data_IF_394187804564
#
_entry.id   IF_394187804564
#
_cell.length_a   1.000
_cell.length_b   1.000
_cell.length_c   1.000
_cell.angle_alpha   90.00
_cell.angle_beta   90.00
_cell.angle_gamma   90.00
#
_symmetry.space_group_name_H-M   'P 1'
#
loop_
_entity.id
_entity.type
_entity.pdbx_description
1 polymer ?
#
# COMPACT_ATOMS: atom_id res chain seq x y z
N UNK A 1 12.12 -18.13 27.01
CA UNK A 1 12.60 -18.87 25.62
C UNK A 1 12.61 -19.13 24.66
N UNK A 2 12.70 -18.67 23.50
CA UNK A 2 11.45 -19.51 22.02
C UNK A 2 12.27 -20.02 21.54
N UNK A 3 12.84 -21.18 21.70
CA UNK A 3 13.26 -21.76 20.65
C UNK A 3 12.97 -22.14 19.42
N UNK A 4 13.43 -21.99 18.37
CA UNK A 4 13.19 -21.94 16.60
C UNK A 4 12.53 -23.18 16.24
N UNK A 5 12.64 -24.50 17.15
CA UNK A 5 11.92 -26.01 16.57
C UNK A 5 10.13 -25.81 16.77
N UNK A 6 9.58 -24.82 17.33
CA UNK A 6 8.41 -24.65 17.60
C UNK A 6 7.58 -23.82 15.97
N UNK A 7 8.87 -23.53 15.42
CA UNK A 7 8.14 -22.67 14.04
C UNK A 7 8.00 -23.29 12.75
N UNK A 8 8.27 -25.18 12.81
CA UNK A 8 7.94 -26.06 11.77
C UNK A 8 6.24 -25.93 11.45
N UNK A 9 6.35 -24.98 10.30
CA UNK A 9 4.98 -25.21 9.61
C UNK A 9 4.98 -26.44 9.00
N UNK A 10 4.12 -27.50 8.83
CA UNK A 10 4.00 -28.23 7.33
C UNK A 10 4.41 -27.48 6.23
N UNK A 11 4.99 -28.03 5.22
CA UNK A 11 5.70 -27.55 4.16
C UNK A 11 4.27 -27.10 3.31
N UNK A 12 3.49 -28.02 3.48
CA UNK A 12 2.45 -28.45 2.84
C UNK A 12 1.27 -27.20 3.13
N UNK A 13 1.05 -26.52 3.99
CA UNK A 13 0.23 -25.68 4.86
C UNK A 13 0.68 -23.93 4.48
N UNK A 14 2.41 -23.94 4.28
CA UNK A 14 3.13 -22.62 3.79
C UNK A 14 3.17 -23.20 2.45
N UNK A 15 2.75 -23.97 1.72
CA UNK A 15 2.66 -23.78 -0.07
C UNK A 15 1.31 -22.92 -0.42
N UNK A 16 0.55 -23.97 0.26
CA UNK A 16 -1.04 -23.04 0.36
C UNK A 16 -1.22 -21.95 0.34
N UNK A 17 -0.57 -21.16 1.39
CA UNK A 17 -0.97 -20.18 2.39
C UNK A 17 -0.64 -19.19 1.40
N UNK A 18 0.53 -19.32 1.07
CA UNK A 18 1.87 -18.71 -0.08
C UNK A 18 0.92 -18.80 -1.78
N UNK A 19 0.28 -19.87 -2.16
CA UNK A 19 -0.15 -19.99 -2.99
C UNK A 19 -1.08 -18.98 -3.42
N UNK A 20 -2.32 -19.18 -2.08
CA UNK A 20 -3.72 -18.13 -2.10
C UNK A 20 -2.89 -16.83 -1.87
N UNK A 21 -1.75 -16.43 -1.29
CA UNK A 21 -1.19 -14.61 -1.47
C UNK A 21 -0.80 -14.80 -2.65
N UNK A 22 -0.32 -15.27 -3.67
CA UNK A 22 0.04 -14.89 -4.68
C UNK A 22 -1.14 -14.54 -5.95
N UNK A 23 -2.48 -15.92 -5.77
CA UNK A 23 -3.35 -16.08 -6.60
C UNK A 23 -4.13 -14.70 -6.15
N UNK A 24 -4.44 -14.46 -5.10
CA UNK A 24 -5.40 -13.36 -4.56
C UNK A 24 -4.52 -12.17 -5.47
N UNK A 25 -3.45 -11.58 -4.99
CA UNK A 25 -2.26 -10.43 -6.00
C UNK A 25 -3.00 -10.71 -7.65
N UNK A 26 -2.72 -11.50 -8.22
CA UNK A 26 -2.78 -12.31 -9.27
C UNK A 26 -4.14 -11.37 -10.03
N UNK A 27 -5.10 -12.30 -9.17
CA UNK A 27 -6.60 -12.02 -9.35
C UNK A 27 -7.11 -10.52 -9.83
N UNK A 28 -6.31 -9.60 -8.23
CA UNK A 28 -6.59 -7.97 -8.50
C UNK A 28 -5.63 -7.58 -9.60
N UNK A 29 -4.67 -8.11 -10.10
CA UNK A 29 -3.85 -7.55 -11.03
C UNK A 29 -4.59 -7.69 -12.58
N UNK A 30 -5.85 -9.00 -12.90
CA UNK A 30 -6.29 -9.13 -14.03
C UNK A 30 -7.75 -7.92 -13.43
N UNK A 31 -8.48 -7.97 -12.20
CA UNK A 31 -9.31 -7.44 -11.86
C UNK A 31 -9.17 -5.66 -12.18
N UNK A 32 -8.17 -4.84 -12.36
CA UNK A 32 -7.51 -3.88 -12.21
C UNK A 32 -7.42 -4.02 -13.57
N UNK A 33 -7.29 -4.81 -14.59
CA UNK A 33 -6.81 -4.23 -16.04
C UNK A 33 -8.48 -4.83 -16.67
N UNK A 34 -9.23 -5.70 -16.12
CA UNK A 34 -10.14 -5.31 -16.88
C UNK A 34 -11.42 -3.65 -15.75
N UNK A 35 -10.73 -3.73 -15.31
CA UNK A 35 -11.28 -2.40 -14.60
C UNK A 35 -10.89 -0.91 -15.46
N UNK A 36 -9.88 -0.84 -15.86
CA UNK A 36 -9.26 0.23 -16.80
C UNK A 36 -9.92 -0.29 -18.03
N UNK A 37 -10.12 -1.36 -18.59
CA UNK A 37 -11.33 -1.37 -20.06
C UNK A 37 -12.73 -0.78 -19.48
N UNK A 38 -13.30 -1.06 -18.34
CA UNK A 38 -14.03 -0.71 -18.19
C UNK A 38 -15.01 0.81 -18.29
N UNK A 39 -15.78 1.15 -18.36
CA UNK A 39 -16.50 2.41 -18.20
C UNK A 39 -16.68 2.60 -16.77
N UNK A 40 -16.26 1.57 -15.74
CA UNK A 40 -15.83 2.35 -14.32
C UNK A 40 -14.55 2.65 -14.39
N UNK A 41 -13.69 3.15 -15.40
CA UNK A 41 -12.35 3.32 -15.12
C UNK A 41 -11.90 4.65 -14.58
N UNK A 42 -13.28 5.41 -14.97
CA UNK A 42 -12.83 7.21 -14.14
C UNK A 42 -13.26 7.34 -13.00
N UNK A 43 -13.60 6.47 -12.20
CA UNK A 43 -13.82 6.66 -10.60
C UNK A 43 -12.29 6.12 -9.94
N UNK A 44 -11.89 5.74 -10.55
CA UNK A 44 -10.01 5.28 -10.25
C UNK A 44 -9.29 6.63 -10.59
N UNK A 45 -9.37 7.89 -11.27
CA UNK A 45 -9.14 8.81 -12.04
C UNK A 45 -9.41 9.99 -11.05
N UNK A 46 -9.01 11.04 -11.86
CA UNK A 46 -9.40 12.61 -11.64
C UNK A 46 -10.33 13.28 -12.51
N UNK A 47 -11.14 12.15 -13.02
CA UNK A 47 -12.51 12.55 -13.77
C UNK A 47 -13.33 12.73 -12.88
N UNK A 48 -14.02 14.00 -13.42
CA UNK A 48 -14.78 14.56 -12.17
C UNK A 48 -16.17 13.51 -11.67
N UNK A 49 -17.13 14.03 -11.06
CA UNK A 49 -18.12 13.57 -10.90
C UNK A 49 -19.37 13.29 -11.36
N UNK A 50 -19.09 11.68 -11.55
CA UNK A 50 -20.20 11.06 -12.89
C UNK A 50 -21.28 10.52 -12.14
N UNK A 51 -21.38 10.82 -10.54
CA UNK A 51 -22.82 9.95 -9.80
C UNK A 51 -23.10 10.12 -8.39
N UNK A 52 -23.85 9.75 -7.50
CA UNK A 52 -23.58 10.40 -6.42
C UNK A 52 -22.83 10.04 -5.54
N UNK A 53 -22.15 10.94 -4.61
CA UNK A 53 -21.62 10.88 -3.56
C UNK A 53 -20.96 9.81 -3.14
N UNK A 54 -22.12 8.77 -2.25
CA UNK A 54 -21.96 7.99 -1.79
C UNK A 54 -21.39 6.82 -2.84
N UNK A 55 -21.74 6.53 -4.07
CA UNK A 55 -21.50 5.42 -5.27
C UNK A 55 -19.81 5.82 -5.59
N UNK A 56 -19.31 7.28 -5.32
CA UNK A 56 -18.10 7.48 -6.13
C UNK A 56 -17.05 7.10 -4.96
N UNK A 57 -17.36 7.11 -3.51
CA UNK A 57 -16.39 7.19 -2.63
C UNK A 57 -16.55 5.71 -2.54
N UNK A 58 -17.05 4.84 -2.76
CA UNK A 58 -17.45 3.33 -2.43
C UNK A 58 -16.66 2.65 -3.55
N UNK A 59 -16.91 3.23 -5.05
CA UNK A 59 -16.03 2.64 -6.09
C UNK A 59 -14.56 2.69 -6.02
N UNK A 60 -14.12 4.25 -5.87
CA UNK A 60 -12.58 4.10 -5.04
C UNK A 60 -12.09 3.62 -4.18
N UNK A 61 -12.72 3.58 -3.01
CA UNK A 61 -12.58 2.69 -1.78
C UNK A 61 -12.08 1.59 -2.00
N UNK A 62 -12.99 0.42 -2.90
CA UNK A 62 -12.76 -0.52 -3.97
C UNK A 62 -11.57 -0.94 -4.87
N UNK A 63 -11.64 -0.02 -6.00
CA UNK A 63 -10.49 0.10 -6.36
C UNK A 63 -9.16 0.23 -5.91
N UNK A 64 -9.12 1.19 -4.65
CA UNK A 64 -7.91 1.35 -4.38
C UNK A 64 -7.26 0.23 -3.42
N UNK A 65 -8.53 -0.65 -2.59
CA UNK A 65 -8.33 -1.87 -1.86
C UNK A 65 -7.97 -2.71 -2.94
N UNK A 66 -8.58 -2.82 -4.37
CA UNK A 66 -7.96 -3.61 -5.30
C UNK A 66 -6.19 -3.26 -5.82
N UNK A 67 -6.03 -2.16 -5.92
CA UNK A 67 -4.55 -1.92 -6.08
C UNK A 67 -4.12 -2.42 -4.85
N UNK A 68 -4.18 -1.98 -3.66
CA UNK A 68 -3.57 -2.28 -2.73
C UNK A 68 -2.86 -3.80 -2.33
N UNK A 69 -4.17 -4.76 -3.13
CA UNK A 69 -3.78 -5.97 -2.57
C UNK A 69 -3.01 -6.43 -3.80
N UNK A 70 -2.89 -5.54 -5.17
CA UNK A 70 -2.15 -5.67 -6.28
C UNK A 70 -0.77 -5.86 -5.95
N UNK A 71 -0.44 -4.38 -5.58
CA UNK A 71 1.15 -3.82 -5.36
C UNK A 71 1.28 -4.18 -3.28
N UNK A 72 0.78 -4.23 -2.86
CA UNK A 72 1.22 -4.32 -1.53
C UNK A 72 1.33 -5.03 -1.41
N UNK A 73 0.14 -6.57 -1.37
CA UNK A 73 0.03 -7.64 -0.32
C UNK A 73 1.19 -8.44 -0.68
N UNK A 74 1.94 -8.51 -1.73
CA UNK A 74 3.01 -9.24 -2.04
C UNK A 74 4.39 -8.96 -1.59
N UNK A 75 4.50 -7.67 -0.98
CA UNK A 75 5.55 -7.09 0.00
C UNK A 75 5.50 -7.19 1.30
N UNK A 76 3.93 -7.55 1.37
CA UNK A 76 3.81 -8.48 3.00
C UNK A 76 3.87 -9.56 3.46
N UNK A 77 3.79 -10.42 2.23
CA UNK A 77 4.11 -11.72 2.10
C UNK A 77 4.91 -12.24 3.36
N UNK A 78 5.80 -11.64 3.56
CA UNK A 78 6.86 -12.80 4.28
C UNK A 78 5.97 -12.31 6.11
N UNK A 79 5.56 -11.47 6.50
CA UNK A 79 4.99 -10.84 7.23
C UNK A 79 3.39 -12.11 8.36
N UNK A 80 2.93 -12.22 6.74
CA UNK A 80 2.11 -12.83 6.49
C UNK A 80 2.38 -14.45 6.79
N UNK A 81 2.79 -14.96 5.91
CA UNK A 81 3.83 -16.33 6.28
C UNK A 81 4.43 -16.75 7.59
N UNK A 82 5.13 -15.54 8.38
CA UNK A 82 5.78 -15.98 9.66
C UNK A 82 4.53 -15.97 10.78
N UNK A 83 3.65 -14.69 10.33
CA UNK A 83 2.34 -14.86 11.54
C UNK A 83 1.48 -16.18 11.07
N UNK A 84 1.50 -16.74 10.18
CA UNK A 84 0.58 -17.93 9.75
C UNK A 84 1.22 -18.73 10.25
N UNK A 85 2.79 -19.04 10.43
CA UNK A 85 3.67 -20.22 10.80
C UNK A 85 3.50 -20.21 12.52
N UNK A 86 3.08 -19.01 13.20
CA UNK A 86 3.06 -18.82 14.95
C UNK A 86 1.43 -19.25 14.79
N UNK A 87 0.80 -18.92 14.25
CA UNK A 87 -0.58 -19.64 14.57
C UNK A 87 -0.81 -20.65 14.40
N UNK A 88 -0.47 -21.72 12.78
CA UNK A 88 -0.86 -22.75 12.39
C UNK A 88 -1.34 -23.70 13.02
N UNK A 89 -0.68 -23.41 14.74
CA UNK A 89 -1.20 -24.71 15.72
C UNK A 89 -2.43 -24.62 16.52
N UNK A 90 -2.86 -23.32 16.19
CA UNK A 90 -4.02 -22.76 16.57
C UNK A 90 -5.50 -23.06 16.30
N UNK A 91 -6.52 -23.00 16.72
CA UNK A 91 -7.74 -22.95 16.37
C UNK A 91 -8.48 -22.20 15.26
N UNK A 92 -8.82 -22.83 14.19
CA UNK A 92 -8.96 -21.83 13.06
C UNK A 92 -7.89 -20.43 12.58
N UNK A 93 -6.99 -21.16 12.20
CA UNK A 93 -5.90 -20.69 11.96
C UNK A 93 -5.82 -19.31 10.88
N UNK A 94 -6.82 -19.66 10.01
CA UNK A 94 -6.76 -19.39 8.80
C UNK A 94 -8.38 -17.82 9.26
N UNK A 95 -9.00 -18.22 10.00
CA UNK A 95 -9.90 -16.96 10.70
C UNK A 95 -9.00 -15.80 11.12
N UNK A 96 -7.58 -16.88 11.70
CA UNK A 96 -6.35 -15.24 12.51
C UNK A 96 -5.61 -14.30 11.62
N UNK A 97 -5.13 -15.05 10.36
CA UNK A 97 -4.58 -14.57 9.60
C UNK A 97 -5.43 -13.73 8.62
N UNK A 98 -6.83 -14.20 8.24
CA UNK A 98 -7.79 -13.22 8.12
C UNK A 98 -7.83 -12.26 8.41
N UNK A 99 -7.83 -12.01 9.81
CA UNK A 99 -8.23 -10.72 10.58
C UNK A 99 -7.22 -9.95 10.79
N UNK A 100 -5.69 -10.43 10.34
CA UNK A 100 -4.84 -9.87 9.94
C UNK A 100 -4.58 -9.01 9.11
N UNK A 101 -5.16 -9.85 7.99
CA UNK A 101 -5.15 -9.04 6.72
C UNK A 101 -6.07 -7.74 6.34
N UNK A 102 -7.51 -8.02 7.00
CA UNK A 102 -8.55 -7.38 6.97
C UNK A 102 -7.90 -5.89 8.38
N UNK A 103 -7.39 -6.75 9.07
CA UNK A 103 -6.67 -4.98 9.95
C UNK A 103 -5.77 -3.89 9.02
N UNK A 104 -4.91 -4.73 8.35
CA UNK A 104 -3.89 -4.29 7.40
C UNK A 104 -4.52 -3.76 6.33
N UNK A 105 -5.53 -4.30 5.39
CA UNK A 105 -6.55 -3.71 4.47
C UNK A 105 -7.28 -2.48 5.58
N UNK A 106 -7.90 -2.15 6.26
CA UNK A 106 -8.46 -1.21 7.19
C UNK A 106 -8.07 -0.55 6.96
N UNK A 107 -6.60 0.17 7.40
CA UNK A 107 -5.41 0.89 7.42
C UNK A 107 -5.27 1.51 5.98
N UNK A 108 -5.15 0.78 4.70
CA UNK A 108 -5.12 1.21 3.80
C UNK A 108 -6.82 1.66 3.33
N UNK A 109 -7.61 1.73 3.35
CA UNK A 109 -8.84 1.48 2.85
C UNK A 109 -9.02 3.29 3.79
N UNK A 110 -9.22 3.52 4.83
CA UNK A 110 -8.85 4.70 5.62
C UNK A 110 -8.15 6.10 4.92
N UNK A 111 -6.71 5.35 4.91
CA UNK A 111 -5.87 6.62 3.70
C UNK A 111 -6.27 6.70 2.42
N UNK A 112 -6.49 5.27 1.30
CA UNK A 112 -7.25 5.73 0.61
C UNK A 112 -8.82 7.16 0.62
N UNK A 113 -9.58 6.32 1.78
CA UNK A 113 -10.80 7.33 2.35
C UNK A 113 -9.94 8.98 1.62
N UNK A 114 -8.85 8.50 2.90
CA UNK A 114 -8.47 10.39 3.20
C UNK A 114 -7.77 10.89 1.63
N UNK A 115 -6.82 10.01 0.99
CA UNK A 115 -6.50 11.13 -0.33
C UNK A 115 -7.57 11.24 -1.19
N UNK A 116 -9.30 10.10 -1.44
CA UNK A 116 -9.78 10.62 -2.08
C UNK A 116 -10.70 11.85 -1.22
N UNK A 117 -10.68 12.70 -0.04
CA UNK A 117 -11.25 13.51 0.22
C UNK A 117 -10.07 14.97 0.30
N UNK A 118 -9.11 14.51 0.22
CA UNK A 118 -7.83 15.50 -0.29
C UNK A 118 -8.01 15.65 -1.76
N UNK A 119 -8.26 14.94 -2.53
CA UNK A 119 -8.46 14.93 -4.01
C UNK A 119 -9.59 16.23 -4.52
N UNK A 120 -10.57 15.66 -3.62
CA UNK A 120 -11.87 16.95 -3.70
C UNK A 120 -11.71 17.86 -3.42
N UNK A 121 -10.71 18.20 -2.38
CA UNK A 121 -10.28 19.44 -2.00
C UNK A 121 -9.22 20.44 -2.82
N UNK A 122 -8.65 19.62 -2.99
CA UNK A 122 -7.89 20.43 -4.40
C UNK A 122 -8.98 20.46 -5.50
N UNK A 123 -9.48 19.75 -6.11
CA UNK A 123 -10.35 20.15 -7.25
C UNK A 123 -11.20 21.22 -6.92
N UNK A 124 -11.88 21.07 -5.36
CA UNK A 124 -12.36 22.91 -5.01
C UNK A 124 -11.59 24.09 -4.94
N UNK A 125 -10.55 23.50 -4.58
CA UNK A 125 -9.66 25.04 -4.71
C UNK A 125 -9.22 25.27 -5.74
N UNK A 126 -8.67 24.38 -7.31
CA UNK A 126 -8.47 24.88 -8.07
C UNK A 126 -9.93 25.24 -8.59
N UNK A 127 -11.06 25.05 -8.72
CA UNK A 127 -12.37 25.97 -9.30
C UNK A 127 -12.62 26.84 -8.29
N UNK A 128 -12.01 27.46 -7.05
CA UNK A 128 -12.05 28.74 -6.42
C UNK A 128 -10.68 29.55 -6.61
N UNK A 129 -9.91 29.46 -7.30
CA UNK A 129 -8.86 30.03 -7.40
C UNK A 129 -8.87 29.83 -9.24
N UNK A 130 -8.68 30.25 -10.05
CA UNK A 130 -8.39 30.52 -11.36
C UNK A 130 -6.78 30.30 -11.35
N UNK A 131 -6.03 31.84 -10.52
CA UNK A 131 -4.33 31.45 -10.93
C UNK A 131 -3.97 29.68 -10.84
N UNK A 132 -4.75 28.86 -10.18
CA UNK A 132 -4.08 27.64 -9.68
C UNK A 132 -4.75 26.61 -11.00
N UNK A 133 -5.81 26.91 -11.53
CA UNK A 133 -5.94 26.30 -12.55
C UNK A 133 -5.29 26.67 -13.70
N UNK A 134 -4.61 27.72 -14.12
CA UNK A 134 -3.69 28.10 -15.26
C UNK A 134 -2.39 27.61 -14.48
N UNK A 135 -1.97 26.76 -13.56
CA UNK A 135 -0.56 26.29 -12.99
C UNK A 135 -1.11 24.85 -12.54
N UNK A 136 -1.51 23.93 -13.40
CA UNK A 136 -2.15 22.80 -13.08
C UNK A 136 -0.36 22.20 -12.72
N UNK A 137 0.81 21.91 -12.88
CA UNK A 137 1.44 21.70 -12.81
C UNK A 137 2.13 22.17 -11.45
N UNK A 138 2.18 22.74 -10.45
CA UNK A 138 2.58 23.20 -9.70
C UNK A 138 1.79 22.12 -8.74
N UNK A 139 0.69 21.58 -8.65
CA UNK A 139 -0.29 20.47 -8.33
C UNK A 139 0.89 18.94 -8.15
N UNK A 140 1.28 18.70 -9.19
CA UNK A 140 1.93 17.51 -9.75
C UNK A 140 3.62 17.75 -8.76
N UNK A 141 3.90 18.89 -9.82
CA UNK A 141 5.49 19.27 -9.03
C UNK A 141 5.49 19.33 -7.22
N UNK A 142 4.66 19.73 -6.43
CA UNK A 142 4.73 19.63 -4.83
C UNK A 142 4.34 17.64 -4.79
N UNK A 143 3.72 17.59 -5.16
CA UNK A 143 3.07 16.27 -4.61
C UNK A 143 4.34 15.33 -4.89
N UNK A 144 5.33 15.19 -6.30
CA UNK A 144 6.62 14.84 -6.59
C UNK A 144 7.79 15.24 -5.70
N UNK A 145 7.57 16.40 -5.49
CA UNK A 145 8.69 16.98 -4.45
C UNK A 145 8.58 16.55 -3.33
N UNK A 146 7.17 16.37 -2.76
CA UNK A 146 6.92 15.72 -1.54
C UNK A 146 7.39 14.17 -1.19
N UNK A 147 7.11 13.51 -2.17
CA UNK A 147 7.23 12.44 -2.07
C UNK A 147 9.13 12.33 -2.14
N UNK A 148 9.58 13.09 -2.94
CA UNK A 148 11.17 12.69 -2.91
C UNK A 148 11.32 13.25 -1.86
N UNK A 149 11.48 14.41 -0.91
CA UNK A 149 11.81 15.03 0.09
C UNK A 149 11.55 13.96 1.49
N UNK A 150 10.19 12.88 1.46
CA UNK A 150 10.03 11.97 2.47
C UNK A 150 10.75 10.67 1.63
N UNK A 151 11.75 10.31 0.62
CA UNK A 151 12.50 9.29 0.57
C UNK A 151 13.37 9.54 1.77
N UNK A 152 14.08 10.48 1.82
CA UNK A 152 15.33 10.78 3.18
C UNK A 152 14.43 10.85 4.66
N UNK A 153 13.33 11.01 4.78
CA UNK A 153 12.36 11.38 5.94
C UNK A 153 13.39 10.10 7.20
N UNK A 154 13.68 10.16 8.15
CA UNK A 154 14.18 9.12 9.34
C UNK A 154 12.96 8.73 9.54
N UNK A 155 11.77 9.17 9.46
CA UNK A 155 10.26 8.36 9.99
C UNK A 155 10.07 7.38 8.69
N UNK A 156 10.41 7.38 7.69
CA UNK A 156 10.10 6.88 6.57
C UNK A 156 11.16 5.20 6.92
N UNK A 157 12.25 5.98 7.18
CA UNK A 157 13.10 4.77 7.19
C UNK A 157 13.15 3.75 8.65
N UNK A 158 12.45 4.35 9.56
CA UNK A 158 11.79 3.79 10.64
C UNK A 158 10.51 2.37 10.33
N UNK A 159 9.69 3.32 9.72
CA UNK A 159 8.88 2.61 9.10
C UNK A 159 9.15 1.35 8.00
N UNK A 160 10.00 1.65 7.13
CA UNK A 160 10.65 0.98 5.92
C UNK A 160 11.52 -0.42 6.97
N UNK A 161 12.04 0.06 8.06
CA UNK A 161 12.48 -1.17 8.48
C UNK A 161 11.76 -2.28 9.80
N UNK A 162 10.77 -1.43 10.23
CA UNK A 162 9.80 -2.40 10.66
C UNK A 162 9.08 -3.44 9.85
N UNK A 163 8.62 -3.06 8.39
CA UNK A 163 8.11 -3.55 7.05
C UNK A 163 9.12 -4.58 6.94
N UNK A 164 10.28 -4.62 7.20
CA UNK A 164 11.55 -5.70 6.44
C UNK A 164 12.07 -6.59 7.66
N UNK A 165 11.35 -6.20 8.83
CA UNK A 165 11.40 -7.22 9.84
C UNK A 165 10.57 -7.84 10.11
N UNK A 166 10.00 -8.71 9.77
CA UNK A 166 8.44 -9.92 10.18
C UNK A 166 8.77 -10.51 10.99
N UNK A 167 9.81 -11.19 11.44
CA UNK A 167 9.77 -11.95 13.00
C UNK A 167 9.67 -10.87 14.19
N UNK A 168 10.64 -9.91 14.24
CA UNK A 168 10.76 -9.45 15.08
C UNK A 168 9.25 -8.61 15.51
N UNK A 169 9.05 -7.73 14.36
CA UNK A 169 7.44 -7.28 14.37
C UNK A 169 6.52 -7.87 14.85
N UNK A 170 6.51 -9.79 14.56
CA UNK A 170 5.16 -10.55 15.39
C UNK A 170 5.35 -11.07 16.59
N UNK A 171 7.03 -11.10 16.96
CA UNK A 171 7.35 -11.78 18.19
C UNK A 171 6.81 -10.76 19.22
N UNK A 172 7.34 -9.12 19.06
CA UNK A 172 6.91 -8.03 20.03
C UNK A 172 5.70 -7.74 20.11
N UNK A 173 4.39 -8.32 19.24
CA UNK A 173 3.41 -8.17 19.30
C UNK A 173 2.45 -9.09 19.53
N UNK A 174 2.77 -10.13 19.66
CA UNK A 174 1.69 -11.10 19.42
C UNK A 174 2.14 -11.95 21.20
N UNK A 175 1.12 -11.99 22.01
CA UNK A 175 0.97 -12.40 23.09
C UNK A 175 0.09 -13.52 23.21
N UNK A 176 -1.02 -13.62 22.32
CA UNK A 176 -1.59 -14.89 22.23
C UNK A 176 -2.61 -15.16 23.54
N UNK A 177 -3.24 -14.19 24.44
CA UNK A 177 -3.81 -13.93 25.41
C UNK A 177 -5.19 -14.07 24.79
N UNK A 178 -5.06 -12.80 23.41
CA UNK A 178 -6.29 -12.50 23.02
C UNK A 178 -6.11 -12.57 21.66
N UNK A 179 -6.38 -13.96 20.97
CA UNK A 179 -5.98 -14.16 19.57
C UNK A 179 -6.34 -13.87 18.49
N UNK A 180 -8.15 -12.81 18.52
CA UNK A 180 -8.49 -12.76 17.49
C UNK A 180 -8.49 -11.22 17.62
N UNK A 181 -8.14 -10.65 18.56
CA UNK A 181 -8.07 -9.18 18.92
C UNK A 181 -6.14 -8.43 18.38
N UNK A 182 -5.18 -9.38 19.00
CA UNK A 182 -3.89 -9.15 18.49
C UNK A 182 -3.85 -9.56 17.35
N UNK A 183 -4.75 -10.42 16.51
CA UNK A 183 -4.47 -10.42 15.07
C UNK A 183 -4.58 -9.10 14.16
N UNK A 184 -5.72 -8.74 14.80
CA UNK A 184 -6.28 -7.43 13.70
C UNK A 184 -5.35 -6.50 13.97
N UNK A 185 -5.29 -6.25 15.40
CA UNK A 185 -4.10 -4.89 15.89
C UNK A 185 -2.58 -5.13 15.47
N UNK A 186 -2.50 -6.38 14.86
CA UNK A 186 -1.08 -6.39 14.26
C UNK A 186 -1.17 -5.97 12.77
N UNK A 187 -2.24 -6.51 12.25
CA UNK A 187 -2.68 -6.06 10.84
C UNK A 187 -2.82 -4.47 10.67
N UNK A 188 -3.24 -3.75 11.72
CA UNK A 188 -3.38 -2.50 11.99
C UNK A 188 -1.98 -1.67 11.91
N UNK A 189 -1.18 -2.03 13.02
CA UNK A 189 0.18 -1.90 13.00
C UNK A 189 0.96 -2.23 12.01
N UNK A 190 1.06 -3.15 11.08
CA UNK A 190 1.68 -3.36 9.71
C UNK A 190 1.27 -2.33 8.87
N UNK A 191 0.13 -2.22 8.54
CA UNK A 191 -0.69 -1.21 7.64
C UNK A 191 -0.73 -0.08 7.56
N UNK A 192 -0.14 0.67 9.06
CA UNK A 192 0.36 1.63 9.27
C UNK A 192 1.74 1.71 8.82
N UNK A 193 2.58 0.86 9.39
CA UNK A 193 4.02 1.27 9.07
C UNK A 193 4.14 1.08 7.48
N UNK A 194 3.26 -0.22 7.02
CA UNK A 194 3.26 -0.03 5.32
C UNK A 194 2.87 1.44 4.88
N UNK A 195 1.92 1.91 5.29
CA UNK A 195 1.45 3.54 4.51
C UNK A 195 2.49 4.34 5.19
N UNK A 196 3.70 4.62 6.43
CA UNK A 196 4.41 5.24 6.54
C UNK A 196 5.53 5.16 5.78
N UNK A 197 5.81 3.91 5.47
CA UNK A 197 7.07 3.92 4.21
C UNK A 197 7.06 4.08 2.63
N UNK A 198 5.57 4.00 2.87
CA UNK A 198 5.46 4.14 0.81
C UNK A 198 4.12 5.27 0.58
N UNK A 199 3.03 5.38 1.74
CA UNK A 199 2.10 6.35 1.03
C UNK A 199 2.75 7.75 -0.15
N UNK A 200 3.57 8.29 0.02
CA UNK A 200 4.24 9.11 -1.08
C UNK A 200 4.04 8.68 -2.42
N UNK A 201 4.76 7.56 -2.80
CA UNK A 201 4.58 6.43 -3.76
C UNK A 201 3.74 6.41 -3.89
N UNK A 202 2.52 6.31 -3.47
CA UNK A 202 0.92 5.76 -3.32
C UNK A 202 0.36 7.18 -4.34
N UNK A 203 0.33 8.55 -3.81
CA UNK A 203 0.09 9.52 -4.00
C UNK A 203 0.20 10.07 -5.21
N UNK A 204 2.04 9.82 -5.74
CA UNK A 204 2.29 10.11 -6.96
C UNK A 204 1.74 9.46 -8.16
N UNK A 205 1.89 8.02 -7.83
CA UNK A 205 0.80 6.94 -8.54
C UNK A 205 -0.65 8.10 -8.70
N UNK A 206 -1.04 8.07 -7.66
CA UNK A 206 -2.67 8.83 -7.75
C UNK A 206 -2.76 10.29 -8.75
N UNK A 207 -1.41 11.16 -8.39
CA UNK A 207 -1.45 12.25 -9.20
C UNK A 207 -1.23 11.79 -10.37
N UNK A 208 -0.63 10.25 -11.21
CA UNK A 208 -0.84 10.49 -12.66
C UNK A 208 -1.81 9.79 -12.96
N UNK A 209 -2.69 9.41 -12.53
CA UNK A 209 -3.41 8.10 -12.59
C UNK A 209 -3.43 6.91 -12.39
N UNK A 210 -4.68 6.66 -12.11
CA UNK A 210 -4.49 5.49 -11.39
C UNK A 210 -4.54 4.09 -12.04
N UNK A 211 -4.66 4.89 -13.65
CA UNK A 211 -5.42 4.28 -14.63
C UNK A 211 -4.06 3.54 -15.51
N UNK A 212 -2.46 3.82 -14.65
CA UNK A 212 -1.28 3.49 -15.82
C UNK A 212 -0.71 2.18 -15.15
N UNK A 213 -1.42 0.97 -15.54
CA UNK A 213 -0.62 0.30 -15.18
C UNK A 213 0.80 -0.24 -15.09
N UNK A 214 1.67 0.07 -16.11
CA UNK A 214 3.02 -0.07 -16.34
C UNK A 214 3.37 1.02 -14.91
N UNK A 215 3.00 1.77 -14.41
CA UNK A 215 3.69 2.68 -13.36
C UNK A 215 3.33 1.46 -11.69
N UNK A 216 1.76 1.58 -11.82
CA UNK A 216 1.75 0.58 -10.88
C UNK A 216 2.78 -0.82 -10.45
N UNK A 217 3.33 -1.24 -11.85
CA UNK A 217 3.97 -2.39 -11.93
C UNK A 217 5.48 -2.22 -11.15
N UNK A 218 5.58 -0.71 -11.90
CA UNK A 218 7.27 -0.20 -11.97
C UNK A 218 7.48 0.08 -10.23
N UNK A 219 6.22 0.63 -9.58
CA UNK A 219 6.36 1.41 -8.56
C UNK A 219 6.40 0.26 -7.04
N UNK A 220 5.27 -0.60 -7.55
CA UNK A 220 5.56 -2.03 -6.64
C UNK A 220 6.04 -2.82 -6.78
N UNK A 221 6.92 -2.88 -7.62
CA UNK A 221 8.05 -3.89 -8.20
C UNK A 221 9.59 -2.90 -6.92
N UNK A 222 9.46 -1.95 -7.20
CA UNK A 222 10.68 -0.96 -6.17
C UNK A 222 10.35 -1.13 -4.97
N UNK A 223 8.64 -1.19 -4.44
CA UNK A 223 8.21 -1.05 -2.95
C UNK A 223 8.83 -2.42 -2.70
N UNK A 224 8.37 -3.71 -3.41
CA UNK A 224 8.65 -4.99 -3.08
C UNK A 224 10.22 -5.08 -2.88
N UNK A 225 10.52 -4.61 -3.82
CA UNK A 225 12.61 -4.55 -3.69
C UNK A 225 13.25 -4.20 -2.92
N UNK A 226 12.48 -3.00 -2.17
CA UNK A 226 12.79 -2.16 -1.32
C UNK A 226 12.63 -2.85 0.40
N UNK A 227 11.32 -3.23 0.72
CA UNK A 227 11.04 -3.76 1.45
C UNK A 227 11.63 -5.82 1.50
N UNK A 228 12.18 -6.22 0.63
CA UNK A 228 12.36 -8.02 0.36
C UNK A 228 13.51 -8.23 0.14
N UNK A 229 14.73 -7.39 -0.10
CA UNK A 229 15.90 -7.21 -0.59
C UNK A 229 16.54 -6.77 0.40
N UNK A 230 17.97 -7.21 0.49
CA UNK A 230 18.97 -6.77 1.52
C UNK A 230 19.96 -5.35 1.06
N UNK A 231 19.62 -5.61 -0.22
CA UNK A 231 20.20 -4.25 -1.36
C UNK A 231 19.33 -3.09 -1.43
N UNK A 232 17.77 -3.57 -1.16
CA UNK A 232 16.61 -2.63 -1.37
C UNK A 232 16.78 -1.27 -0.74
N UNK A 233 17.80 -1.19 0.39
CA UNK A 233 17.71 0.22 1.08
C UNK A 233 18.30 0.82 0.02
N UNK A 234 19.12 0.40 -0.80
CA UNK A 234 20.43 1.49 -1.74
C UNK A 234 19.22 2.22 -2.58
N UNK A 235 18.18 1.78 -3.05
CA UNK A 235 17.22 2.39 -3.76
C UNK A 235 16.32 3.61 -3.50
N UNK A 236 16.53 3.59 -2.33
CA UNK A 236 15.65 4.96 -1.43
C UNK A 236 15.88 6.44 -1.93
N UNK A 237 17.13 6.65 -1.81
CA UNK A 237 18.18 7.41 -1.79
C UNK A 237 17.83 8.36 -2.95
N UNK A 238 18.68 7.13 -4.56
CA UNK A 238 18.23 7.29 -5.68
C UNK A 238 16.85 8.16 -6.08
N UNK A 239 15.85 7.37 -5.82
CA UNK A 239 14.72 7.37 -5.97
C UNK A 239 14.11 8.57 -5.65
N UNK A 240 14.57 9.12 -4.15
CA UNK A 240 14.42 10.89 -3.72
C UNK A 240 14.66 11.32 -4.86
N UNK A 241 16.07 11.18 -5.17
CA UNK A 241 16.85 12.37 -6.05
C UNK A 241 16.21 12.25 -7.31
N UNK A 242 15.45 11.40 -8.03
CA UNK A 242 14.89 11.21 -9.05
C UNK A 242 13.08 11.90 -9.14
N UNK A 243 12.74 11.95 -7.70
CA UNK A 243 11.59 12.36 -7.75
C UNK A 243 11.43 13.78 -7.65
N UNK A 244 12.91 14.35 -6.71
CA UNK A 244 12.84 16.07 -6.52
C UNK A 244 13.57 16.71 -8.25
N UNK A 245 14.21 15.57 -8.71
CA UNK A 245 14.47 16.01 -10.36
C UNK A 245 13.26 15.87 -11.10
N UNK A 246 12.39 15.32 -10.98
CA UNK A 246 11.00 14.88 -12.16
C UNK A 246 10.48 16.49 -11.32
N UNK A 247 10.33 16.49 -10.08
CA UNK A 247 9.31 17.81 -9.21
C UNK A 247 10.11 19.34 -10.24
N UNK A 248 11.42 19.71 -10.11
CA UNK A 248 12.00 20.81 -10.49
C UNK A 248 11.51 20.62 -12.16
N UNK A 249 11.69 19.74 -12.95
CA UNK A 249 11.17 19.46 -14.17
C UNK A 249 9.74 19.72 -14.67
N UNK A 250 8.84 19.35 -13.71
CA UNK A 250 7.68 19.42 -14.24
C UNK A 250 6.99 20.96 -14.29
N UNK A 251 7.69 21.55 -12.77
CA UNK A 251 7.50 22.71 -12.44
C UNK A 251 8.04 23.83 -13.44
N UNK A 252 9.34 23.86 -13.97
CA UNK A 252 10.02 24.42 -14.80
C UNK A 252 9.56 24.80 -16.77
N UNK A 253 9.16 23.16 -16.90
CA UNK A 253 8.27 23.14 -18.33
C UNK A 253 7.16 23.70 -18.43
#
# INVERSE_FOLDING_TARGET
MFTPAHLRVPQRDRAILGGLLVGLAVAAWVALWWWETSPYAGYMGHAGTVGPLPLEASLFVVGWVLMIVAMMLPSSVPLVMTFGALVGRRPRPGRLVGLLLLGYLAVWGAFGLAAWLADRGIHAAVGALPWLAEHPQLIMGTTLLAAGLWQFSPLRERCLEACRSPLGFVVNRWRGTSPLRESFAMGVAHGAFCVGCCWSLMLVMFGIGLGSLPLMLVLGGLTAIEKNLPSGRRLTRPLGVVLVLAAVYVVAA
#
